data_IF_838147366901
#
_entry.id   IF_838147366901
#
_cell.length_a   1.000
_cell.length_b   1.000
_cell.length_c   1.000
_cell.angle_alpha   90.00
_cell.angle_beta   90.00
_cell.angle_gamma   90.00
#
_symmetry.space_group_name_H-M   'P 1'
#
loop_
_entity.id
_entity.type
_entity.pdbx_description
1 polymer ?
#
# COMPACT_ATOMS: atom_id res chain seq x y z
N UNK A 1 0.16 -7.48 37.96
CA UNK A 1 -0.03 -8.43 37.20
C UNK A 1 1.74 -8.79 36.34
N UNK A 2 1.45 -10.18 36.45
CA UNK A 2 3.23 -10.91 36.28
C UNK A 2 2.80 -11.11 34.84
N UNK A 3 4.01 -10.71 33.62
CA UNK A 3 3.93 -11.19 32.39
C UNK A 3 4.62 -12.14 31.97
N UNK A 4 4.03 -13.04 31.30
CA UNK A 4 5.29 -14.36 31.19
C UNK A 4 5.51 -14.27 29.56
N UNK A 5 6.87 -14.75 29.42
CA UNK A 5 7.77 -15.45 27.99
C UNK A 5 7.09 -16.16 26.78
N UNK A 6 6.91 -15.67 25.64
CA UNK A 6 6.47 -16.12 24.82
C UNK A 6 7.30 -17.37 24.75
N UNK A 7 6.65 -18.63 24.43
CA UNK A 7 6.75 -19.74 24.16
C UNK A 7 6.45 -20.19 23.38
N UNK A 8 7.65 -20.80 22.15
CA UNK A 8 6.70 -21.48 20.56
C UNK A 8 6.21 -20.53 19.81
N UNK A 9 5.40 -20.88 18.59
CA UNK A 9 4.50 -19.70 18.02
C UNK A 9 3.38 -19.59 18.58
N UNK A 10 3.43 -18.59 19.91
CA UNK A 10 2.17 -18.37 20.46
C UNK A 10 2.03 -16.96 19.16
N UNK A 11 2.77 -16.68 19.08
CA UNK A 11 2.31 -15.07 17.80
C UNK A 11 1.36 -15.38 16.76
N UNK A 12 0.95 -16.56 16.40
CA UNK A 12 -0.18 -17.16 15.22
C UNK A 12 -1.52 -16.76 16.29
N UNK A 13 -1.61 -16.90 17.62
CA UNK A 13 -2.75 -16.93 17.98
C UNK A 13 -3.72 -15.55 18.37
N UNK A 14 -2.57 -14.58 17.68
CA UNK A 14 -3.24 -13.43 17.89
C UNK A 14 -3.81 -12.84 16.87
N UNK A 15 -5.48 -11.85 16.75
CA UNK A 15 -5.57 -11.09 16.05
C UNK A 15 -4.56 -10.15 15.88
N UNK A 16 -4.21 -9.53 14.59
CA UNK A 16 -3.87 -8.28 13.78
C UNK A 16 -4.17 -7.48 13.21
N UNK A 17 -3.76 -6.15 13.62
CA UNK A 17 -4.27 -5.48 12.58
C UNK A 17 -3.07 -4.79 11.77
N UNK A 18 -3.06 -4.85 10.34
CA UNK A 18 -2.22 -4.26 9.63
C UNK A 18 -2.68 -3.21 9.35
N UNK A 19 -1.15 -2.34 9.83
CA UNK A 19 -0.79 -0.78 9.84
C UNK A 19 -0.39 -0.47 8.56
N UNK A 20 -0.23 -0.13 7.51
CA UNK A 20 0.14 0.22 6.56
C UNK A 20 1.29 1.24 6.66
N UNK A 21 3.02 0.66 6.83
CA UNK A 21 4.56 1.48 6.87
C UNK A 21 3.98 3.03 5.97
N UNK A 22 3.49 2.86 5.44
CA UNK A 22 3.65 4.31 4.40
C UNK A 22 3.27 5.64 5.33
N UNK A 23 1.59 5.07 6.04
CA UNK A 23 0.76 5.48 6.75
C UNK A 23 2.23 6.46 8.33
N UNK A 24 3.23 5.52 8.35
CA UNK A 24 3.87 5.53 9.53
C UNK A 24 5.08 6.50 9.15
N UNK A 25 6.25 6.15 7.53
CA UNK A 25 7.03 6.83 7.42
C UNK A 25 7.21 7.98 6.61
N UNK A 26 5.76 8.25 5.71
CA UNK A 26 5.96 8.98 4.63
C UNK A 26 5.32 10.24 5.74
N UNK A 27 6.60 11.28 4.81
CA UNK A 27 5.97 12.82 5.66
C UNK A 27 4.74 13.45 5.50
N UNK A 28 3.64 12.79 4.28
CA UNK A 28 2.65 13.75 3.77
C UNK A 28 1.56 12.82 5.00
N UNK A 29 2.12 12.05 6.19
CA UNK A 29 0.82 11.66 6.68
C UNK A 29 1.85 11.82 8.73
N UNK A 30 2.16 12.62 8.70
CA UNK A 30 3.32 13.19 9.44
C UNK A 30 2.17 13.49 10.89
N UNK A 31 1.59 14.20 10.25
CA UNK A 31 0.00 15.45 10.80
C UNK A 31 -0.40 14.56 11.53
N UNK A 32 -0.65 13.25 11.31
CA UNK A 32 -2.04 12.25 11.42
C UNK A 32 -1.53 11.75 12.78
N UNK A 33 -2.45 11.41 13.91
CA UNK A 33 -1.82 10.62 14.87
C UNK A 33 -1.92 9.46 14.92
N UNK A 34 -1.46 8.61 15.76
CA UNK A 34 -1.33 7.34 15.86
C UNK A 34 -2.66 6.59 16.04
N UNK A 35 -2.75 7.21 16.86
CA UNK A 35 -4.96 6.76 16.77
C UNK A 35 -5.32 6.65 15.74
N UNK A 36 -5.53 7.79 15.28
CA UNK A 36 -6.01 8.46 13.86
C UNK A 36 -5.76 7.26 12.45
N UNK A 37 -4.21 7.20 12.26
CA UNK A 37 -3.40 5.70 11.48
C UNK A 37 -3.78 4.31 11.47
N UNK A 38 -3.91 4.03 13.34
CA UNK A 38 -4.60 2.80 13.43
C UNK A 38 -5.75 2.73 13.48
N UNK A 39 -6.83 3.76 13.38
CA UNK A 39 -8.24 3.54 13.29
C UNK A 39 -8.56 3.41 11.70
N UNK A 40 -8.03 4.13 10.56
CA UNK A 40 -8.00 4.04 9.44
C UNK A 40 -7.62 2.76 9.24
N UNK A 41 -6.59 1.61 9.53
CA UNK A 41 -6.22 0.85 9.88
C UNK A 41 -7.41 -0.40 9.81
N UNK A 42 -7.67 -0.08 10.63
CA UNK A 42 -9.33 -0.67 10.91
C UNK A 42 -10.26 -0.42 10.14
N UNK A 43 -10.15 0.60 9.66
CA UNK A 43 -11.69 1.20 8.41
C UNK A 43 -11.06 0.10 7.38
N UNK A 44 -9.83 0.24 6.92
CA UNK A 44 -9.21 -1.14 5.46
C UNK A 44 -9.81 -2.19 5.88
N UNK A 45 -9.49 -2.90 7.14
CA UNK A 45 -9.99 -3.79 7.12
C UNK A 45 -11.46 -4.20 7.16
N UNK A 46 -12.33 -3.17 7.59
CA UNK A 46 -14.15 -3.12 7.11
C UNK A 46 -14.44 -3.11 5.79
N UNK A 47 -13.49 -2.06 4.86
CA UNK A 47 -13.99 -1.68 3.95
C UNK A 47 -14.07 -3.32 2.86
N UNK A 48 -13.21 -4.22 3.01
CA UNK A 48 -13.10 -5.65 2.73
C UNK A 48 -14.27 -6.40 3.28
N UNK A 49 -15.03 -6.31 4.43
CA UNK A 49 -15.86 -6.69 4.27
C UNK A 49 -17.00 -6.53 3.51
N UNK A 50 -17.72 -4.78 3.73
CA UNK A 50 -18.40 -4.05 2.82
C UNK A 50 -18.75 -4.26 1.95
N UNK A 51 -16.91 -4.68 1.29
CA UNK A 51 -17.13 -4.90 -0.27
C UNK A 51 -17.63 -6.27 -0.33
N UNK A 52 -17.44 -7.23 0.05
CA UNK A 52 -18.44 -8.67 0.04
C UNK A 52 -19.51 -8.74 0.44
N UNK A 53 -19.78 -7.79 0.87
CA UNK A 53 -22.01 -7.68 1.62
C UNK A 53 -22.36 -6.09 0.56
N UNK A 54 -21.90 -6.08 -0.46
CA UNK A 54 -22.62 -5.61 -1.24
C UNK A 54 -22.69 -3.46 -0.94
N UNK A 55 -22.13 -3.22 -0.29
CA UNK A 55 -22.15 -2.15 0.32
C UNK A 55 -21.32 -0.99 -0.24
N UNK A 56 -21.80 -0.82 -1.90
CA UNK A 56 -21.40 -0.27 -2.93
C UNK A 56 -22.67 0.70 -3.11
N UNK A 57 -22.17 1.89 -3.33
CA UNK A 57 -23.12 3.22 -4.11
C UNK A 57 -22.83 2.59 -5.29
N UNK A 58 -23.96 3.80 -5.92
CA UNK A 58 -24.52 4.02 -7.81
C UNK A 58 -23.09 4.25 -8.33
N UNK A 59 -22.21 4.98 -7.86
CA UNK A 59 -20.93 5.49 -8.02
C UNK A 59 -19.73 3.81 -8.46
N UNK A 60 -20.01 2.67 -7.71
CA UNK A 60 -19.09 1.71 -7.55
C UNK A 60 -18.26 2.01 -6.59
N UNK A 61 -18.43 3.01 -5.82
CA UNK A 61 -17.36 3.42 -4.64
C UNK A 61 -17.95 1.98 -3.16
N UNK A 62 -17.28 1.94 -2.61
CA UNK A 62 -17.94 1.02 -1.27
C UNK A 62 -17.58 2.03 -0.25
N UNK A 63 -18.80 1.83 0.70
CA UNK A 63 -18.80 2.69 1.85
C UNK A 63 -19.02 1.37 3.04
N UNK A 64 -18.19 2.10 3.99
CA UNK A 64 -18.57 1.46 5.17
C UNK A 64 -19.35 2.36 6.52
N UNK A 65 -20.34 1.37 7.29
CA UNK A 65 -20.72 2.06 8.42
C UNK A 65 -19.93 1.94 9.82
N UNK A 66 -19.23 3.31 9.90
CA UNK A 66 -18.89 2.92 11.37
C UNK A 66 -19.02 4.07 12.17
N UNK A 67 -19.51 3.97 13.53
CA UNK A 67 -20.48 4.64 14.56
C UNK A 67 -18.86 5.29 15.65
N UNK A 68 -19.81 6.64 16.30
CA UNK A 68 -18.85 7.43 17.01
C UNK A 68 -18.49 6.01 18.01
N UNK A 69 -19.63 5.53 18.67
CA UNK A 69 -19.87 4.97 19.89
C UNK A 69 -18.67 3.43 19.29
N UNK A 70 -18.79 2.57 17.85
CA UNK A 70 -17.63 1.97 17.86
C UNK A 70 -16.47 2.39 18.00
N UNK A 71 -16.24 3.87 17.57
CA UNK A 71 -14.88 4.47 17.85
C UNK A 71 -14.41 4.71 19.26
N UNK A 72 -15.41 4.71 20.20
CA UNK A 72 -15.23 4.88 21.69
C UNK A 72 -14.70 3.79 22.08
N UNK A 73 -15.54 3.06 21.97
CA UNK A 73 -15.26 1.57 22.64
C UNK A 73 -13.72 1.17 21.96
N UNK A 74 -13.31 1.27 20.96
CA UNK A 74 -12.48 0.66 20.03
C UNK A 74 -11.06 1.19 20.59
N UNK A 75 -10.98 2.48 20.63
CA UNK A 75 -10.00 3.33 21.45
C UNK A 75 -10.07 3.85 23.46
N UNK A 76 -11.42 3.60 23.62
CA UNK A 76 -11.52 3.27 25.20
C UNK A 76 -11.68 4.46 25.53
N UNK A 77 -12.04 5.81 24.91
CA UNK A 77 -11.90 7.10 24.95
C UNK A 77 -13.76 8.00 24.75
N UNK A 78 -13.48 9.11 25.61
CA UNK A 78 -14.50 10.11 25.05
C UNK A 78 -14.90 10.51 24.07
N UNK A 79 -15.74 11.05 23.94
CA UNK A 79 -16.52 12.02 22.29
C UNK A 79 -15.44 12.85 21.85
N UNK A 80 -15.32 13.37 23.47
CA UNK A 80 -14.18 14.28 21.59
C UNK A 80 -13.12 13.79 21.70
N UNK A 81 -12.21 12.65 22.59
CA UNK A 81 -10.58 12.46 22.00
C UNK A 81 -11.59 11.69 20.35
N UNK A 82 -12.91 10.93 20.29
CA UNK A 82 -12.89 9.92 18.93
C UNK A 82 -13.29 10.81 18.29
N UNK A 83 -14.07 12.01 18.54
CA UNK A 83 -14.44 13.22 17.38
C UNK A 83 -12.95 14.10 16.74
N UNK A 84 -11.78 13.95 17.54
CA UNK A 84 -10.38 15.06 17.10
C UNK A 84 -10.09 13.37 16.46
N UNK A 85 -9.57 12.12 16.74
CA UNK A 85 -9.11 11.09 15.66
C UNK A 85 -9.83 11.03 14.39
N UNK A 86 -11.32 11.15 14.54
CA UNK A 86 -12.11 10.54 13.08
C UNK A 86 -11.73 11.87 12.60
N UNK A 87 -11.76 13.41 12.94
CA UNK A 87 -11.45 14.61 12.12
C UNK A 87 -10.06 14.58 11.11
N UNK A 88 -9.17 14.20 12.28
CA UNK A 88 -8.25 14.20 11.41
C UNK A 88 -7.86 13.36 9.90
N UNK A 89 -8.70 12.30 10.12
CA UNK A 89 -9.18 11.76 8.29
C UNK A 89 -9.59 12.05 7.63
N UNK A 90 -10.98 13.24 8.38
CA UNK A 90 -11.76 13.84 7.16
C UNK A 90 -11.54 14.61 6.40
N UNK A 91 -11.94 14.23 5.14
CA UNK A 91 -11.81 15.45 3.78
C UNK A 91 -12.45 17.16 4.62
N UNK A 92 -12.97 17.48 5.60
CA UNK A 92 -13.67 18.63 5.58
C UNK A 92 -12.48 19.13 6.90
N UNK A 93 -11.71 18.57 7.94
CA UNK A 93 -11.08 18.60 8.49
C UNK A 93 -9.49 18.51 8.75
N UNK A 94 -9.15 17.64 8.33
CA UNK A 94 -8.11 16.93 7.99
C UNK A 94 -7.32 16.38 6.75
N UNK A 95 -6.95 15.75 6.80
CA UNK A 95 -5.70 15.23 5.31
C UNK A 95 -7.12 14.66 4.17
N UNK A 96 -7.89 13.77 4.81
CA UNK A 96 -9.08 13.35 3.74
C UNK A 96 -8.90 11.74 3.18
N UNK A 97 -8.40 11.45 4.35
CA UNK A 97 -8.45 9.22 3.86
C UNK A 97 -9.56 8.82 4.04
N UNK A 98 -11.14 9.57 4.67
CA UNK A 98 -11.89 9.69 4.47
C UNK A 98 -12.83 11.11 4.02
N UNK A 99 -14.56 10.18 3.07
CA UNK A 99 -15.66 11.40 3.41
C UNK A 99 -16.47 10.34 4.02
N UNK A 100 -16.82 11.66 5.48
CA UNK A 100 -18.64 10.87 5.42
C UNK A 100 -19.98 11.75 4.76
N UNK A 101 -20.65 10.87 4.24
CA UNK A 101 -22.06 11.09 4.19
C UNK A 101 -23.44 11.03 4.74
N UNK A 102 -23.62 11.63 4.85
CA UNK A 102 -25.28 11.79 5.43
C UNK A 102 -26.49 11.26 4.66
N UNK A 103 -27.08 10.09 4.88
CA UNK A 103 -27.89 9.50 4.04
C UNK A 103 -29.17 10.74 4.64
N UNK A 104 -29.66 10.70 5.82
CA UNK A 104 -30.84 11.37 6.51
C UNK A 104 -31.65 10.20 7.00
N UNK A 105 -32.96 10.66 7.40
CA UNK A 105 -34.14 9.88 7.72
C UNK A 105 -33.51 8.41 9.23
N UNK A 106 -32.52 9.30 9.65
CA UNK A 106 -32.23 8.32 10.61
C UNK A 106 -31.19 7.66 10.56
N UNK A 107 -31.25 7.35 9.16
CA UNK A 107 -29.62 6.28 9.01
C UNK A 107 -28.40 6.67 9.41
N UNK A 108 -27.21 5.80 9.33
CA UNK A 108 -26.08 6.17 10.01
C UNK A 108 -25.47 6.79 8.48
N UNK A 109 -24.30 7.35 8.70
CA UNK A 109 -23.46 8.22 8.02
C UNK A 109 -22.94 6.74 7.20
N UNK A 110 -22.92 6.97 5.76
CA UNK A 110 -21.86 6.26 4.62
C UNK A 110 -20.66 6.84 4.89
N UNK A 111 -19.35 5.90 5.39
CA UNK A 111 -18.29 6.34 5.44
C UNK A 111 -17.27 5.74 3.83
N UNK A 112 -16.55 6.76 3.36
CA UNK A 112 -15.76 6.20 2.19
C UNK A 112 -14.60 6.19 2.74
N UNK A 113 -13.85 4.96 2.58
CA UNK A 113 -12.37 4.90 3.15
C UNK A 113 -11.36 5.37 1.80
N UNK A 114 -10.84 6.57 1.32
CA UNK A 114 -9.84 6.58 0.43
C UNK A 114 -8.66 5.79 0.29
N UNK A 115 -7.91 5.88 -0.76
CA UNK A 115 -7.00 5.23 -1.17
C UNK A 115 -5.66 5.76 -0.99
N UNK A 116 -4.54 5.50 0.27
CA UNK A 116 -3.51 6.57 0.18
C UNK A 116 -2.74 6.50 -0.50
N UNK A 117 -2.62 5.72 -1.24
CA UNK A 117 -1.78 5.63 -2.31
C UNK A 117 -1.81 6.21 -3.57
N UNK A 118 -3.30 6.75 -3.87
CA UNK A 118 -3.39 8.05 -4.89
C UNK A 118 -2.94 9.16 -4.67
N UNK A 119 -2.59 9.89 -4.21
CA UNK A 119 -1.46 10.86 -3.81
C UNK A 119 -0.21 10.75 -4.85
N UNK A 120 0.21 9.66 -4.58
CA UNK A 120 2.14 9.52 -5.00
C UNK A 120 1.42 9.43 -6.78
N UNK A 121 0.84 9.03 -7.30
CA UNK A 121 0.23 8.57 -8.22
C UNK A 121 -0.13 9.85 -9.31
N UNK A 122 -0.37 10.90 -8.93
CA UNK A 122 -0.45 12.99 -9.62
C UNK A 122 1.50 12.45 -9.61
N UNK A 123 1.81 12.26 -8.92
CA UNK A 123 3.06 12.84 -8.88
C UNK A 123 4.13 12.92 -9.95
N UNK A 124 3.85 12.58 -11.28
CA UNK A 124 4.40 13.46 -12.66
C UNK A 124 3.63 14.84 -13.30
N UNK A 125 2.52 15.45 -12.55
CA UNK A 125 1.88 16.12 -12.82
C UNK A 125 1.86 17.54 -11.41
N UNK A 126 3.14 17.93 -10.79
CA UNK A 126 2.90 18.86 -9.73
C UNK A 126 4.25 19.26 -9.19
N UNK A 127 3.85 21.03 -10.15
CA UNK A 127 5.09 21.99 -9.44
C UNK A 127 5.41 21.86 -8.21
N UNK A 128 5.99 21.64 -7.75
CA UNK A 128 6.74 21.78 -6.32
C UNK A 128 6.10 23.01 -4.81
N UNK A 129 5.17 23.57 -5.56
CA UNK A 129 4.73 24.84 -4.75
C UNK A 129 3.25 24.88 -4.05
N UNK A 130 2.92 23.13 -3.65
CA UNK A 130 2.00 23.13 -2.53
C UNK A 130 2.59 22.92 -1.43
N UNK A 131 3.93 23.15 -0.74
CA UNK A 131 4.58 22.74 0.10
C UNK A 131 4.51 23.84 1.29
N UNK A 132 3.82 25.45 0.44
CA UNK A 132 3.78 26.44 0.92
C UNK A 132 2.24 26.65 1.68
N UNK A 133 1.69 25.96 2.68
CA UNK A 133 0.42 26.52 3.55
C UNK A 133 1.16 27.99 4.44
N UNK A 134 0.67 28.59 3.78
CA UNK A 134 1.45 29.95 4.79
C UNK A 134 0.08 29.91 5.83
N UNK A 135 0.58 29.75 7.24
CA UNK A 135 0.23 30.25 8.15
C UNK A 135 0.04 31.82 8.66
N UNK A 136 -0.81 32.27 7.96
CA UNK A 136 -1.08 33.74 7.86
C UNK A 136 -1.93 33.44 10.10
N UNK A 137 -0.76 34.49 10.38
CA UNK A 137 -0.77 35.62 11.71
C UNK A 137 -2.28 35.36 12.54
N UNK A 138 -2.26 35.02 13.58
CA UNK A 138 -3.23 35.89 14.53
C UNK A 138 -2.10 36.42 16.07
N UNK A 139 -2.43 37.22 16.24
CA UNK A 139 -1.64 37.83 17.68
C UNK A 139 -1.04 37.53 19.04
N UNK A 140 -0.03 37.33 19.12
CA UNK A 140 0.12 38.02 20.81
C UNK A 140 -0.25 37.38 21.94
N UNK A 141 0.76 36.44 22.54
CA UNK A 141 0.54 36.36 23.88
C UNK A 141 2.16 36.40 24.53
N UNK A 142 2.89 37.60 24.84
CA UNK A 142 4.36 37.59 25.42
C UNK A 142 4.04 36.65 27.07
N UNK A 143 5.01 35.77 26.69
CA UNK A 143 6.09 35.85 28.02
C UNK A 143 7.80 35.06 28.08
N UNK A 144 8.77 35.67 27.56
CA UNK A 144 10.25 35.63 28.34
C UNK A 144 10.49 34.12 28.74
N UNK A 145 11.59 34.05 27.67
CA UNK A 145 12.71 33.00 27.89
C UNK A 145 13.41 33.55 28.80
N UNK A 146 14.13 32.59 29.12
CA UNK A 146 15.70 33.00 29.29
C UNK A 146 16.37 31.91 28.35
N UNK A 147 17.93 32.29 27.86
CA UNK A 147 18.56 31.73 27.14
C UNK A 147 19.53 30.70 28.17
N UNK A 148 20.05 29.35 27.50
CA UNK A 148 21.79 29.09 26.98
C UNK A 148 21.71 28.02 27.64
N UNK A 149 22.00 27.04 26.47
CA UNK A 149 23.50 26.35 26.01
C UNK A 149 23.32 25.62 24.63
N UNK A 150 24.21 26.18 23.39
CA UNK A 150 24.34 25.15 22.54
C UNK A 150 25.80 24.55 22.99
N UNK A 151 25.70 23.42 22.85
CA UNK A 151 27.08 22.64 22.93
C UNK A 151 26.76 21.16 21.18
N UNK A 152 28.30 21.25 21.03
CA UNK A 152 28.41 21.09 19.79
C UNK A 152 28.09 19.46 19.16
N UNK A 153 27.39 19.09 18.33
CA UNK A 153 27.72 18.60 17.14
C UNK A 153 28.47 17.28 17.26
N UNK A 154 28.12 15.81 17.62
CA UNK A 154 29.09 15.05 16.87
C UNK A 154 28.06 13.97 15.77
N UNK A 155 28.70 13.94 14.88
CA UNK A 155 28.53 12.99 13.60
C UNK A 155 29.19 11.35 13.96
N UNK A 156 28.18 10.55 13.65
CA UNK A 156 28.32 9.42 13.65
C UNK A 156 27.65 8.78 12.46
N UNK A 157 28.24 8.15 11.63
CA UNK A 157 27.91 7.11 10.73
C UNK A 157 27.11 5.64 11.10
N UNK A 158 26.54 5.18 10.68
CA UNK A 158 26.32 3.50 10.01
C UNK A 158 26.46 2.51 11.14
N UNK A 159 24.66 1.90 11.23
CA UNK A 159 24.96 0.71 11.16
C UNK A 159 23.31 0.30 10.63
N UNK A 160 23.30 -0.03 9.46
CA UNK A 160 22.40 -1.00 8.57
C UNK A 160 22.29 -2.48 8.85
N UNK A 161 21.47 -2.89 9.57
CA UNK A 161 20.89 -4.73 9.37
C UNK A 161 19.90 -5.08 8.94
N UNK A 162 19.43 -4.95 7.58
CA UNK A 162 18.70 -5.69 6.76
C UNK A 162 18.65 -7.31 7.44
N UNK A 163 17.94 -7.28 8.43
CA UNK A 163 16.99 -8.72 8.06
C UNK A 163 15.49 -8.99 7.66
N UNK A 164 15.00 -8.93 6.82
CA UNK A 164 13.65 -9.15 6.08
C UNK A 164 13.17 -10.20 6.56
N UNK A 165 12.23 -10.89 6.92
CA UNK A 165 11.11 -11.64 6.57
C UNK A 165 9.72 -12.07 6.67
N UNK A 166 9.63 -10.60 5.36
CA UNK A 166 7.60 -10.50 5.81
C UNK A 166 6.30 -12.27 4.94
N UNK A 167 6.68 -13.25 6.39
CA UNK A 167 5.70 -14.10 5.89
C UNK A 167 4.27 -13.57 5.85
N UNK A 168 3.78 -13.50 4.59
CA UNK A 168 2.15 -14.08 4.59
C UNK A 168 1.59 -12.97 5.00
N UNK A 169 0.84 -12.59 3.57
CA UNK A 169 -0.59 -11.95 3.50
C UNK A 169 -1.46 -13.61 3.35
N UNK A 170 -1.96 -14.04 4.55
CA UNK A 170 -3.22 -15.18 3.83
C UNK A 170 -4.33 -14.40 3.31
N UNK A 171 -3.99 -14.51 2.10
CA UNK A 171 -5.89 -14.45 1.32
C UNK A 171 -5.96 -15.86 0.71
N UNK A 172 -6.97 -16.03 0.88
CA UNK A 172 -7.50 -17.55 0.44
C UNK A 172 -6.77 -18.06 -1.02
N UNK A 173 -5.64 -18.64 -0.54
CA UNK A 173 -4.90 -19.16 -1.95
C UNK A 173 -5.29 -20.87 -1.32
N UNK A 174 -5.34 -21.76 -2.74
CA UNK A 174 -5.77 -23.05 -2.55
C UNK A 174 -4.62 -24.18 -1.51
N UNK A 175 -4.80 -24.99 -0.99
CA UNK A 175 -4.18 -26.29 -0.79
C UNK A 175 -3.17 -26.92 -1.70
N UNK A 176 -2.39 -25.88 -2.44
CA UNK A 176 -1.22 -26.76 -2.90
C UNK A 176 -0.16 -25.79 -3.86
N UNK A 177 0.11 -24.04 -3.56
CA UNK A 177 0.78 -23.45 -4.19
C UNK A 177 2.11 -24.09 -3.74
N UNK A 178 3.46 -23.72 -4.21
CA UNK A 178 5.21 -24.09 -4.32
C UNK A 178 5.84 -22.59 -4.12
N UNK A 179 6.75 -21.97 -3.36
CA UNK A 179 7.13 -20.85 -4.02
C UNK A 179 8.35 -21.11 -4.72
N UNK A 180 8.23 -20.10 -5.86
CA UNK A 180 9.87 -20.00 -7.18
C UNK A 180 10.27 -18.87 -7.15
N UNK A 181 11.29 -18.49 -8.17
CA UNK A 181 12.09 -17.71 -8.47
C UNK A 181 13.06 -17.23 -7.09
N UNK A 182 14.38 -16.97 -7.34
CA UNK A 182 15.47 -16.61 -6.67
C UNK A 182 14.97 -15.92 -5.83
N UNK A 183 14.02 -15.18 -5.30
CA UNK A 183 13.71 -14.23 -3.85
C UNK A 183 12.38 -15.38 -3.46
N UNK A 184 11.63 -16.39 -3.66
CA UNK A 184 10.72 -17.31 -3.48
C UNK A 184 9.23 -16.41 -3.27
N UNK A 185 9.14 -15.92 -3.92
CA UNK A 185 8.05 -14.38 -4.02
C UNK A 185 7.21 -14.57 -4.96
N UNK A 186 7.23 -15.96 -5.70
CA UNK A 186 6.13 -15.98 -6.69
C UNK A 186 5.87 -17.43 -6.26
N UNK A 187 4.13 -17.78 -5.99
CA UNK A 187 3.50 -18.63 -5.65
C UNK A 187 2.95 -19.27 -6.63
N UNK A 188 2.59 -20.82 -7.16
CA UNK A 188 2.04 -21.29 -8.34
C UNK A 188 1.57 -22.67 -7.73
N UNK A 189 0.68 -23.32 -8.18
CA UNK A 189 -0.03 -24.57 -8.36
C UNK A 189 0.82 -25.55 -8.78
N UNK A 190 0.79 -26.72 -9.11
CA UNK A 190 1.54 -27.93 -9.50
C UNK A 190 1.06 -27.94 -11.15
N UNK A 191 -0.25 -27.40 -11.30
CA UNK A 191 -1.28 -27.15 -12.52
C UNK A 191 -0.65 -26.22 -13.28
N UNK A 192 -0.40 -24.26 -12.69
CA UNK A 192 -0.04 -23.15 -13.29
C UNK A 192 1.64 -23.30 -13.85
N UNK A 193 2.12 -24.71 -13.04
CA UNK A 193 3.76 -24.34 -13.39
C UNK A 193 3.69 -25.55 -14.32
N UNK A 194 3.18 -26.46 -14.49
CA UNK A 194 3.05 -27.07 -15.57
C UNK A 194 2.34 -26.96 -17.31
N UNK A 195 1.52 -25.96 -16.82
CA UNK A 195 1.03 -25.15 -18.16
C UNK A 195 2.07 -24.38 -18.54
N UNK A 196 2.54 -24.22 -17.45
CA UNK A 196 3.72 -22.56 -17.87
C UNK A 196 5.29 -22.89 -18.56
N UNK A 197 5.16 -24.81 -17.82
CA UNK A 197 6.34 -25.17 -18.48
C UNK A 197 5.78 -26.03 -20.16
N UNK A 198 4.89 -26.09 -20.58
CA UNK A 198 4.07 -26.55 -21.40
C UNK A 198 4.54 -25.63 -22.53
N UNK A 199 4.26 -24.03 -22.03
CA UNK A 199 4.17 -22.62 -22.83
C UNK A 199 5.30 -22.23 -23.42
N UNK A 200 5.92 -21.67 -22.17
CA UNK A 200 7.43 -21.55 -22.60
C UNK A 200 8.68 -22.36 -22.26
N UNK A 201 8.53 -24.07 -22.26
CA UNK A 201 9.76 -24.72 -21.68
C UNK A 201 10.80 -24.21 -21.09
N UNK A 202 12.09 -24.01 -21.98
CA UNK A 202 12.97 -24.36 -20.79
C UNK A 202 13.21 -22.72 -20.25
N UNK A 203 12.38 -22.12 -20.94
CA UNK A 203 12.49 -20.12 -20.40
C UNK A 203 11.99 -19.73 -19.37
N UNK A 204 10.82 -20.83 -18.89
CA UNK A 204 10.51 -20.66 -17.81
C UNK A 204 11.24 -20.19 -15.98
N UNK A 205 12.11 -20.65 -16.53
CA UNK A 205 12.99 -20.39 -15.03
C UNK A 205 13.17 -18.91 -15.30
N UNK A 206 13.91 -18.59 -16.72
CA UNK A 206 14.41 -16.95 -16.67
C UNK A 206 12.77 -16.00 -16.75
N UNK A 207 11.65 -16.55 -16.71
CA UNK A 207 10.51 -15.76 -16.61
C UNK A 207 10.34 -15.09 -15.19
N UNK A 208 10.43 -16.56 -14.44
CA UNK A 208 9.90 -16.61 -13.38
C UNK A 208 11.12 -15.66 -12.12
N UNK A 209 12.46 -15.78 -12.42
CA UNK A 209 13.34 -15.15 -12.01
C UNK A 209 13.14 -13.95 -11.88
N UNK A 210 12.93 -13.33 -13.31
CA UNK A 210 12.91 -12.04 -14.12
C UNK A 210 11.87 -10.97 -13.43
N UNK A 211 10.60 -11.89 -12.88
CA UNK A 211 9.23 -11.28 -12.28
C UNK A 211 9.79 -11.13 -10.77
N UNK A 212 10.52 -12.38 -10.28
CA UNK A 212 10.91 -12.56 -8.75
C UNK A 212 11.96 -11.18 -8.47
N UNK A 213 12.49 -11.37 -9.83
CA UNK A 213 13.78 -9.89 -9.49
C UNK A 213 12.83 -8.58 -9.24
N UNK A 214 11.99 -8.41 -10.27
CA UNK A 214 10.83 -7.24 -10.51
C UNK A 214 10.34 -7.00 -9.17
N UNK A 215 8.87 -8.05 -9.01
CA UNK A 215 8.77 -7.61 -7.73
C UNK A 215 9.65 -7.47 -6.38
N UNK A 216 11.08 -7.81 -6.49
CA UNK A 216 11.87 -7.79 -5.14
C UNK A 216 12.56 -6.15 -4.94
N UNK A 217 12.84 -5.61 -6.36
CA UNK A 217 13.48 -4.36 -6.52
C UNK A 217 12.35 -3.11 -6.46
N UNK A 218 11.13 -3.59 -7.07
CA UNK A 218 10.12 -2.47 -7.31
C UNK A 218 9.00 -2.32 -6.34
N UNK A 219 9.28 -3.26 -5.09
CA UNK A 219 8.07 -3.35 -4.07
C UNK A 219 6.87 -3.63 -4.88
N UNK A 220 6.77 -4.78 -6.41
CA UNK A 220 5.59 -5.03 -6.41
C UNK A 220 4.65 -6.17 -6.47
N UNK A 221 3.05 -6.18 -6.45
CA UNK A 221 2.57 -7.40 -6.05
C UNK A 221 1.70 -8.00 -7.45
N UNK A 222 1.59 -8.89 -7.89
CA UNK A 222 0.45 -9.31 -8.73
C UNK A 222 -0.76 -10.28 -8.41
N UNK A 223 -1.62 -10.05 -8.63
CA UNK A 223 -2.36 -11.01 -8.25
C UNK A 223 -2.23 -12.24 -9.00
N UNK A 224 -2.02 -12.44 -9.83
CA UNK A 224 -1.43 -13.37 -10.88
C UNK A 224 -0.64 -14.00 -11.42
N UNK A 225 0.46 -14.44 -10.75
CA UNK A 225 1.41 -14.87 -11.24
C UNK A 225 1.80 -15.18 -12.49
N UNK A 226 0.90 -16.61 -13.15
CA UNK A 226 0.85 -17.25 -14.52
C UNK A 226 0.54 -15.98 -14.91
N UNK A 227 -0.77 -15.58 -15.18
CA UNK A 227 -0.94 -13.99 -16.36
C UNK A 227 -0.04 -13.23 -16.63
N UNK A 228 0.53 -13.25 -15.27
CA UNK A 228 2.06 -11.84 -15.67
C UNK A 228 3.19 -12.46 -16.40
N UNK A 229 3.39 -13.12 -15.68
CA UNK A 229 4.57 -14.41 -16.97
C UNK A 229 4.57 -15.03 -18.36
N UNK A 230 3.12 -15.00 -18.83
CA UNK A 230 2.33 -15.44 -19.76
C UNK A 230 2.56 -13.80 -20.22
N UNK A 231 1.70 -13.06 -19.99
CA UNK A 231 2.13 -11.78 -20.93
C UNK A 231 3.27 -11.12 -21.22
N UNK A 232 4.22 -11.20 -20.36
CA UNK A 232 6.07 -10.97 -20.20
C UNK A 232 6.40 -11.35 -21.44
N UNK A 233 5.92 -13.07 -21.58
CA UNK A 233 6.52 -14.05 -22.51
C UNK A 233 6.15 -13.55 -24.15
N UNK A 234 4.88 -13.33 -23.87
CA UNK A 234 3.83 -12.66 -25.56
C UNK A 234 4.50 -11.33 -25.64
N UNK A 235 4.21 -10.40 -25.25
CA UNK A 235 5.07 -9.16 -25.06
C UNK A 235 6.73 -9.19 -25.36
N UNK A 236 7.96 -9.78 -25.02
CA UNK A 236 9.17 -10.31 -25.54
C UNK A 236 8.50 -11.00 -26.76
N UNK A 237 7.96 -12.29 -26.76
CA UNK A 237 8.04 -12.19 -29.16
C UNK A 237 7.55 -11.51 -29.58
N UNK A 238 6.84 -10.31 -29.07
CA UNK A 238 5.73 -9.25 -30.33
C UNK A 238 7.25 -8.21 -30.51
N UNK A 239 7.59 -8.13 -29.36
CA UNK A 239 8.94 -7.11 -29.75
C UNK A 239 9.74 -7.87 -30.71
N UNK A 240 9.91 -9.04 -30.59
CA UNK A 240 11.03 -10.08 -31.53
C UNK A 240 10.73 -9.83 -32.44
N UNK A 241 9.52 -10.11 -32.86
CA UNK A 241 8.65 -10.12 -34.31
C UNK A 241 8.83 -8.73 -35.08
N UNK A 242 8.72 -7.89 -34.42
CA UNK A 242 8.86 -6.46 -34.79
C UNK A 242 10.26 -5.73 -35.20
N UNK A 243 11.27 -6.26 -34.01
CA UNK A 243 12.49 -6.00 -34.41
C UNK A 243 13.11 -6.96 -35.66
N UNK A 244 12.67 -8.10 -35.81
CA UNK A 244 12.86 -9.12 -36.63
C UNK A 244 12.25 -8.16 -38.48
N UNK A 245 10.94 -7.86 -38.32
CA UNK A 245 10.67 -7.38 -39.37
C UNK A 245 10.81 -5.71 -39.97
N UNK A 246 11.57 -5.26 -38.92
CA UNK A 246 12.57 -4.31 -39.17
C UNK A 246 14.27 -4.20 -39.89
N UNK A 247 14.46 -5.58 -39.91
CA UNK A 247 15.76 -6.12 -40.22
C UNK A 247 15.69 -6.81 -41.50
N UNK A 248 14.54 -7.25 -41.61
CA UNK A 248 14.03 -7.75 -43.42
C UNK A 248 13.89 -6.67 -44.09
N UNK A 249 13.27 -5.75 -43.82
CA UNK A 249 12.93 -4.61 -44.71
C UNK A 249 14.29 -4.10 -45.40
N UNK A 250 15.62 -4.22 -45.56
CA UNK A 250 16.65 -3.10 -45.77
C UNK A 250 17.40 -3.86 -46.37
N UNK A 251 16.87 -4.71 -48.30
CA UNK A 251 17.64 -5.22 -49.41
C UNK A 251 17.28 -4.55 -50.69
N UNK A 252 17.79 -3.64 -51.06
CA UNK A 252 18.41 -3.44 -52.52
C UNK A 252 16.76 -2.89 -53.19
N UNK A 253 16.73 -1.45 -53.18
CA UNK A 253 16.68 -0.71 -54.67
C UNK A 253 17.99 0.91 -54.52
N UNK A 254 18.87 0.51 -55.22
CA UNK A 254 19.22 0.12 -56.43
C UNK A 254 19.01 1.38 -57.55
N UNK A 255 20.09 2.33 -57.78
CA UNK A 255 20.44 3.02 -58.86
C UNK A 255 21.86 2.91 -59.06
N UNK A 256 22.24 2.07 -60.11
CA UNK A 256 23.52 1.96 -61.20
C UNK A 256 22.91 2.88 -62.61
N UNK A 257 23.63 4.05 -63.04
CA UNK A 257 24.03 4.99 -63.86
C UNK A 257 23.62 6.36 -63.58
#
# INVERSE_FOLDING_TARGET
MNFDYFYNRQSEMYNFIRLPMVLMEDEIFESISIEAKVLYSYMLNRMGLSYKNGWIDEDGKVFIYYTMDAIKEQFNCANDKALKIINELDIKSGIGLIEKKRQGLGKPNRIYVKDFMSVFSDSNNRNPDFRKAEVQTSDNRNSRTPNNRLQDFRKSEGNYNNISNNELRKNDFSKGQKPYGIYKNIFLTDEEYKDLTNELGSRISDYIDRLSSYMKANNRVYQDYKATIINWYLNDQAKNINDNTTRKMNYDIGESL
#
